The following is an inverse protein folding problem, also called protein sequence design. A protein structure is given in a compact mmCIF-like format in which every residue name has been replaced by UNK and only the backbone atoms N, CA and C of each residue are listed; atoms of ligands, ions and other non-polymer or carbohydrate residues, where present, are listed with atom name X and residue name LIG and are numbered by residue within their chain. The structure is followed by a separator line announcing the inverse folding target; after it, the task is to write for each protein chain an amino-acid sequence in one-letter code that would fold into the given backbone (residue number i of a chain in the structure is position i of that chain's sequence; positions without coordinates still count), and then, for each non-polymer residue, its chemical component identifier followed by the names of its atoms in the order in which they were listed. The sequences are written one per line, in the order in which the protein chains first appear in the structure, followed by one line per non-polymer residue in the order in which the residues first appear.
data_IF_215152586679
#
_entry.id   IF_215152586679
#
_cell.length_a   1.000
_cell.length_b   1.000
_cell.length_c   1.000
_cell.angle_alpha   90.00
_cell.angle_beta   90.00
_cell.angle_gamma   90.00
#
_symmetry.space_group_name_H-M   'P 1'
#
loop_
_entity.id
_entity.type
_entity.pdbx_description
1 polymer ?
#
# COMPACT_ATOMS: atom_id res chain seq x y z
N UNK A 1 5.05 -104.10 24.65
CA UNK A 1 4.01 -103.19 24.24
C UNK A 1 4.08 -101.87 24.94
N UNK A 2 4.91 -100.97 24.38
CA UNK A 2 4.52 -99.47 23.99
C UNK A 2 4.19 -98.47 23.34
N UNK A 3 2.96 -98.29 23.35
CA UNK A 3 2.30 -97.53 22.66
C UNK A 3 3.08 -95.96 22.94
N UNK A 4 3.84 -95.19 21.14
CA UNK A 4 4.55 -94.14 21.30
C UNK A 4 3.02 -92.80 20.91
N UNK A 5 2.78 -91.81 21.86
CA UNK A 5 1.37 -91.31 21.36
C UNK A 5 2.14 -89.95 20.35
N UNK A 6 1.91 -89.88 19.47
CA UNK A 6 2.38 -89.07 18.37
C UNK A 6 1.97 -87.80 18.72
N UNK A 7 2.49 -86.60 19.35
CA UNK A 7 2.37 -85.43 19.66
C UNK A 7 2.22 -84.50 18.32
N UNK A 8 1.15 -83.90 17.79
CA UNK A 8 0.99 -83.35 16.71
C UNK A 8 1.71 -81.56 17.25
N UNK A 9 2.85 -81.02 16.80
CA UNK A 9 3.44 -79.65 16.59
C UNK A 9 2.59 -78.81 16.61
N UNK A 10 2.57 -77.85 17.55
CA UNK A 10 1.70 -76.58 17.26
C UNK A 10 1.84 -75.98 16.17
N UNK A 11 1.00 -75.48 15.13
CA UNK A 11 1.71 -74.83 14.19
C UNK A 11 1.70 -73.24 15.02
N UNK A 12 2.88 -72.83 14.43
CA UNK A 12 3.13 -71.35 14.68
C UNK A 12 2.77 -70.62 13.82
N UNK A 13 1.47 -69.75 14.57
CA UNK A 13 0.87 -68.80 13.51
C UNK A 13 2.01 -67.43 13.49
N UNK A 14 2.95 -67.57 12.57
CA UNK A 14 3.15 -66.14 12.78
C UNK A 14 2.55 -64.95 12.78
N UNK A 15 2.44 -63.84 13.70
CA UNK A 15 1.74 -62.78 13.94
C UNK A 15 1.54 -62.15 12.43
N UNK A 16 0.75 -62.02 11.52
CA UNK A 16 0.98 -60.95 10.51
C UNK A 16 0.68 -59.57 11.38
N UNK A 17 1.56 -59.21 10.59
CA UNK A 17 2.26 -57.71 10.94
C UNK A 17 1.13 -56.50 10.96
N UNK A 18 0.44 -56.47 11.92
CA UNK A 18 -0.35 -55.19 11.98
C UNK A 18 -0.39 -53.68 10.84
N UNK A 19 -0.56 -54.17 9.40
CA UNK A 19 -0.50 -52.87 8.53
C UNK A 19 -0.91 -51.46 9.23
N UNK A 20 -0.24 -50.75 9.39
CA UNK A 20 -0.61 -49.19 10.02
C UNK A 20 -1.76 -48.65 8.98
N UNK A 21 -2.98 -48.03 9.35
CA UNK A 21 -4.11 -47.54 8.72
C UNK A 21 -3.32 -46.04 8.42
N UNK A 22 -3.57 -45.23 7.40
CA UNK A 22 -3.04 -44.04 6.65
C UNK A 22 -4.52 -43.79 6.33
N UNK A 23 -4.20 -42.22 6.52
CA UNK A 23 -5.48 -41.11 5.72
C UNK A 23 -4.83 -40.56 4.50
N UNK A 24 -5.91 -40.79 3.41
CA UNK A 24 -5.18 -40.28 1.94
C UNK A 24 -6.30 -39.39 1.23
N UNK A 25 -5.53 -38.34 0.85
CA UNK A 25 -6.48 -37.40 0.11
C UNK A 25 -6.20 -37.81 -1.57
N UNK A 26 -7.20 -37.88 -2.31
CA UNK A 26 -7.08 -37.77 -3.67
C UNK A 26 -6.84 -36.62 -4.27
N UNK A 27 -5.72 -36.92 -5.27
CA UNK A 27 -4.67 -35.38 -5.81
C UNK A 27 -5.83 -35.28 -7.10
N UNK A 28 -6.39 -34.17 -7.02
CA UNK A 28 -7.50 -32.94 -7.83
C UNK A 28 -6.22 -32.03 -8.26
N UNK A 29 -6.23 -32.06 -9.71
CA UNK A 29 -6.47 -30.72 -10.47
C UNK A 29 -7.57 -29.77 -9.89
N UNK A 30 -6.60 -28.77 -9.97
CA UNK A 30 -7.59 -27.45 -9.40
C UNK A 30 -7.25 -25.97 -9.74
N UNK A 31 -8.16 -25.42 -9.65
CA UNK A 31 -7.32 -23.96 -10.07
C UNK A 31 -7.63 -23.30 -8.83
N UNK A 32 -6.34 -22.56 -8.77
CA UNK A 32 -5.67 -22.24 -7.45
C UNK A 32 -5.23 -20.49 -7.30
N UNK A 33 -5.90 -19.62 -6.62
CA UNK A 33 -5.63 -18.19 -6.80
C UNK A 33 -4.20 -18.03 -5.24
N UNK A 34 -2.92 -17.73 -5.64
CA UNK A 34 -2.53 -17.32 -4.45
C UNK A 34 -2.69 -16.21 -3.49
N UNK A 35 -2.67 -16.54 -2.37
CA UNK A 35 -2.48 -15.36 -1.41
C UNK A 35 -1.40 -15.43 -0.49
N UNK A 36 -0.94 -14.28 -1.19
CA UNK A 36 0.15 -14.04 -0.23
C UNK A 36 0.14 -12.75 1.36
N UNK A 37 0.54 -13.25 2.45
CA UNK A 37 0.54 -12.77 3.42
C UNK A 37 1.57 -11.74 3.80
N UNK A 38 0.83 -10.63 4.45
CA UNK A 38 2.06 -9.08 4.63
C UNK A 38 1.14 -8.98 5.79
N UNK A 39 1.96 -7.88 6.31
CA UNK A 39 1.57 -6.70 7.59
C UNK A 39 2.26 -5.42 7.36
N UNK A 40 1.63 -4.54 8.13
CA UNK A 40 2.04 -3.00 7.56
C UNK A 40 1.01 -2.30 8.79
N UNK A 41 1.86 -0.95 8.81
CA UNK A 41 0.51 -0.31 9.03
C UNK A 41 0.27 1.04 8.26
N UNK A 42 -1.22 1.53 8.63
CA UNK A 42 -2.09 2.16 8.29
C UNK A 42 -1.70 3.67 8.14
N UNK A 43 -1.23 4.43 6.86
CA UNK A 43 -0.80 5.32 7.15
C UNK A 43 -1.75 6.70 6.08
N UNK A 44 -1.75 8.07 6.59
CA UNK A 44 -2.29 8.59 5.68
C UNK A 44 -1.40 8.76 4.04
N UNK A 45 -2.20 9.21 3.25
CA UNK A 45 -1.10 9.19 2.06
C UNK A 45 -0.29 10.65 2.04
N UNK A 46 -1.50 11.57 2.23
CA UNK A 46 -0.95 12.86 2.72
C UNK A 46 -0.92 13.46 3.92
N UNK A 47 -0.18 13.48 5.07
CA UNK A 47 0.40 14.33 6.06
C UNK A 47 0.95 15.65 5.85
N UNK A 48 0.92 16.88 6.45
CA UNK A 48 1.58 18.12 6.52
C UNK A 48 1.65 18.59 7.94
N UNK A 49 2.74 19.42 8.09
CA UNK A 49 2.81 20.04 9.19
C UNK A 49 2.89 21.42 8.98
N UNK A 50 1.52 21.98 9.58
CA UNK A 50 1.60 23.43 9.43
C UNK A 50 2.12 24.04 10.13
N UNK A 51 2.60 25.40 9.63
CA UNK A 51 3.44 26.11 9.91
C UNK A 51 2.79 27.41 9.86
N UNK A 52 3.44 29.00 10.58
CA UNK A 52 2.73 29.94 9.85
C UNK A 52 3.73 30.91 9.07
N UNK A 53 3.29 31.27 7.97
CA UNK A 53 4.18 32.01 6.76
C UNK A 53 4.31 33.59 6.93
N UNK A 54 3.41 34.34 8.45
CA UNK A 54 3.64 35.37 8.36
C UNK A 54 3.63 35.34 10.35
N UNK A 55 4.17 36.34 10.38
CA UNK A 55 4.43 36.41 12.28
C UNK A 55 3.37 37.39 12.65
N UNK A 56 2.63 37.13 13.76
CA UNK A 56 1.78 37.66 14.74
C UNK A 56 0.75 37.06 15.71
N UNK A 57 -0.12 37.84 16.41
CA UNK A 57 -0.74 36.85 17.28
C UNK A 57 -2.10 36.11 16.72
N UNK A 58 -2.46 35.43 17.19
CA UNK A 58 -3.45 34.74 17.03
C UNK A 58 -4.62 34.85 17.24
N UNK A 59 -5.72 35.45 16.87
CA UNK A 59 -6.71 36.27 17.40
C UNK A 59 -7.50 34.89 17.51
N UNK A 60 -7.95 34.10 16.44
CA UNK A 60 -9.25 32.64 16.52
C UNK A 60 -8.34 31.88 15.98
N UNK A 61 -8.96 31.12 16.59
CA UNK A 61 -8.97 29.50 16.06
C UNK A 61 -9.99 28.54 15.71
N UNK A 62 -10.58 27.90 14.57
CA UNK A 62 -11.92 27.70 14.20
C UNK A 62 -11.71 26.30 15.09
N UNK A 63 -13.51 26.51 15.47
CA UNK A 63 -13.53 24.50 16.08
C UNK A 63 -13.06 23.18 15.58
N UNK A 64 -13.31 23.64 14.58
CA UNK A 64 -12.73 22.65 12.84
C UNK A 64 -11.25 22.19 13.55
N UNK A 65 -10.59 23.34 13.95
CA UNK A 65 -9.12 23.33 14.04
C UNK A 65 -8.47 21.77 15.77
N UNK A 66 -9.79 22.04 16.26
CA UNK A 66 -9.44 21.06 17.25
C UNK A 66 -8.93 19.52 16.61
N UNK A 67 -8.08 18.55 17.49
CA UNK A 67 -7.53 17.23 17.24
C UNK A 67 -9.50 16.48 16.90
N UNK A 68 -8.82 15.64 15.86
CA UNK A 68 -10.10 14.45 15.39
C UNK A 68 -11.31 15.36 15.00
N UNK A 69 -11.54 16.21 14.86
CA UNK A 69 -12.58 17.32 13.60
C UNK A 69 -11.85 16.97 12.45
N UNK A 70 -12.95 17.44 11.49
CA UNK A 70 -12.68 16.93 10.21
C UNK A 70 -12.77 18.46 9.60
N UNK A 71 -12.22 18.42 8.68
CA UNK A 71 -12.25 20.23 8.01
C UNK A 71 -12.47 19.86 6.52
N UNK A 72 -12.91 20.60 5.74
CA UNK A 72 -12.57 20.69 4.49
C UNK A 72 -11.87 21.67 3.79
N UNK A 73 -11.54 21.51 2.60
CA UNK A 73 -10.28 22.03 1.67
C UNK A 73 -10.97 23.41 1.78
N UNK A 74 -9.84 25.06 1.89
CA UNK A 74 -10.53 26.30 2.08
C UNK A 74 -11.17 26.71 3.10
N UNK A 75 -11.20 25.82 3.91
CA UNK A 75 -11.92 26.55 5.27
C UNK A 75 -10.54 27.28 6.20
N UNK A 76 -10.88 28.46 6.67
CA UNK A 76 -10.13 28.80 8.06
C UNK A 76 -10.11 28.12 9.22
N UNK A 77 -9.05 27.63 9.49
CA UNK A 77 -8.53 27.02 10.18
C UNK A 77 -8.32 28.07 11.86
N UNK A 78 -7.76 29.12 11.03
CA UNK A 78 -6.69 30.21 12.24
C UNK A 78 -6.63 31.59 11.77
N UNK A 79 -6.71 32.54 12.38
CA UNK A 79 -5.97 33.90 11.78
C UNK A 79 -5.34 34.45 12.62
N UNK A 80 -4.47 34.72 11.88
CA UNK A 80 -3.00 36.03 12.69
C UNK A 80 -3.97 37.54 12.42
N UNK A 81 -3.41 38.34 13.59
CA UNK A 81 -3.37 39.63 13.74
C UNK A 81 -3.02 40.27 12.50
N UNK A 82 -4.10 40.83 11.35
CA UNK A 82 -3.77 41.04 9.95
C UNK A 82 -3.93 42.79 10.05
N UNK A 83 -4.19 43.43 11.18
CA UNK A 83 -3.86 44.81 11.28
C UNK A 83 -2.45 45.37 10.67
N UNK A 84 -1.55 45.12 10.90
CA UNK A 84 0.00 45.87 10.71
C UNK A 84 0.32 45.40 9.09
N UNK A 85 -0.19 43.88 8.53
CA UNK A 85 -0.30 43.28 7.39
C UNK A 85 -1.39 44.54 6.53
N UNK A 86 -2.43 45.19 7.02
CA UNK A 86 -3.32 45.46 6.29
C UNK A 86 -2.90 46.72 5.63
N UNK A 87 -2.56 47.81 7.04
CA UNK A 87 -1.61 48.84 6.96
C UNK A 87 -0.29 48.76 5.73
N UNK A 88 0.22 47.66 5.82
CA UNK A 88 1.67 47.37 4.69
C UNK A 88 0.56 47.94 3.09
N UNK A 89 -0.21 47.01 3.43
CA UNK A 89 -0.84 46.88 1.64
C UNK A 89 -1.50 48.33 1.32
N UNK A 90 -2.34 49.35 2.61
CA UNK A 90 -2.61 50.29 1.90
C UNK A 90 -1.06 51.63 1.71
N UNK A 91 0.02 51.07 2.48
CA UNK A 91 1.01 51.80 1.82
C UNK A 91 1.68 51.14 0.68
N UNK A 92 1.55 50.35 -0.18
CA UNK A 92 1.81 49.73 -1.27
C UNK A 92 1.19 50.24 -2.09
N UNK A 93 -0.01 50.16 -2.14
CA UNK A 93 -1.10 50.75 -3.37
C UNK A 93 -0.97 52.28 -3.51
N UNK A 94 -0.53 53.32 -2.38
CA UNK A 94 -0.38 54.03 -2.02
C UNK A 94 0.97 54.40 -2.84
N UNK A 95 2.31 53.93 -2.83
CA UNK A 95 2.93 53.97 -4.06
C UNK A 95 3.05 53.37 -5.27
N UNK A 96 2.23 52.84 -5.44
CA UNK A 96 1.94 52.23 -7.16
C UNK A 96 0.63 53.40 -7.84
N UNK A 97 -0.10 53.63 -6.76
CA UNK A 97 -0.63 55.65 -7.53
C UNK A 97 0.21 56.42 -7.76
N UNK A 98 1.58 56.43 -6.95
CA UNK A 98 2.35 58.09 -7.05
C UNK A 98 3.15 57.52 -8.10
N UNK A 99 3.81 56.20 -8.44
CA UNK A 99 4.35 55.86 -9.72
C UNK A 99 3.64 55.45 -10.47
N UNK A 100 2.34 55.06 -11.06
CA UNK A 100 1.55 55.51 -12.08
C UNK A 100 1.31 57.11 -12.30
N UNK A 101 1.57 58.11 -11.68
CA UNK A 101 1.09 59.51 -11.71
C UNK A 101 2.42 59.63 -12.81
N UNK A 102 3.11 59.60 -11.74
CA UNK A 102 4.71 59.97 -12.40
C UNK A 102 4.86 59.13 -13.51
N UNK A 103 4.59 58.03 -14.26
CA UNK A 103 4.57 58.10 -15.09
C UNK A 103 3.95 58.49 -16.38
N UNK A 104 2.59 58.94 -15.88
CA UNK A 104 1.71 59.81 -17.16
C UNK A 104 2.34 60.97 -17.31
N UNK A 105 3.03 61.43 -15.95
CA UNK A 105 3.54 62.79 -16.04
C UNK A 105 4.64 62.64 -17.30
N UNK A 106 5.94 61.97 -17.27
CA UNK A 106 6.67 61.45 -18.06
C UNK A 106 6.06 60.95 -19.78
N UNK A 107 5.05 60.60 -19.67
CA UNK A 107 4.68 60.33 -21.14
C UNK A 107 4.03 61.18 -21.62
N UNK A 108 3.20 62.15 -21.44
CA UNK A 108 2.66 63.57 -21.41
C UNK A 108 3.92 64.77 -21.91
N UNK A 109 4.95 64.62 -21.10
CA UNK A 109 6.24 65.65 -21.16
C UNK A 109 7.00 65.02 -22.25
N UNK A 110 7.00 63.52 -22.80
CA UNK A 110 7.67 62.46 -23.68
C UNK A 110 6.77 63.32 -25.14
N UNK A 111 5.64 63.30 -24.97
CA UNK A 111 4.38 63.44 -25.89
C UNK A 111 4.64 65.19 -26.34
N UNK A 112 4.96 65.70 -25.66
CA UNK A 112 5.04 67.06 -25.68
C UNK A 112 5.78 68.01 -26.48
N UNK A 113 7.31 67.26 -25.87
CA UNK A 113 8.31 67.31 -27.22
C UNK A 113 8.89 66.61 -28.17
N UNK A 114 8.09 65.40 -28.40
CA UNK A 114 8.04 64.98 -29.80
C UNK A 114 6.97 65.94 -30.72
N UNK A 115 5.79 66.12 -30.38
CA UNK A 115 5.11 67.40 -31.00
C UNK A 115 6.21 68.80 -31.05
N UNK A 116 6.55 69.30 -30.45
CA UNK A 116 7.84 70.14 -30.71
C UNK A 116 8.29 69.78 -31.77
N UNK A 117 9.68 68.73 -32.09
CA UNK A 117 10.14 68.68 -32.75
C UNK A 117 9.44 67.96 -34.25
N UNK A 118 8.47 67.66 -34.30
CA UNK A 118 7.43 67.80 -35.38
C UNK A 118 7.07 69.11 -36.42
N UNK A 119 6.56 69.74 -35.61
CA UNK A 119 6.81 70.99 -36.08
C UNK A 119 7.83 71.95 -36.24
N UNK A 120 8.56 71.53 -35.88
CA UNK A 120 10.68 72.03 -35.97
C UNK A 120 10.76 71.76 -37.49
N UNK A 121 10.13 70.70 -38.01
CA UNK A 121 11.08 69.68 -39.19
C UNK A 121 11.78 69.04 -38.90
N UNK A 122 12.64 69.03 -37.77
CA UNK A 122 13.80 68.44 -37.03
C UNK A 122 14.12 66.97 -37.24
N UNK A 123 12.92 65.65 -37.99
CA UNK A 123 13.55 64.78 -37.88
C UNK A 123 12.48 64.46 -36.71
N UNK A 124 13.52 63.13 -36.20
CA UNK A 124 12.85 62.24 -35.35
C UNK A 124 13.88 63.00 -34.03
N UNK A 125 13.49 62.83 -32.65
CA UNK A 125 14.23 63.17 -31.93
C UNK A 125 15.11 61.85 -31.64
N UNK A 126 16.65 62.35 -30.99
CA UNK A 126 17.40 61.07 -30.57
C UNK A 126 16.91 60.38 -28.96
N UNK A 127 17.02 59.45 -28.55
CA UNK A 127 16.37 58.87 -27.23
C UNK A 127 16.66 59.39 -26.38
N UNK A 128 17.63 60.72 -25.93
CA UNK A 128 17.59 61.11 -25.28
C UNK A 128 16.55 62.08 -24.91
N UNK A 129 16.66 62.63 -26.09
CA UNK A 129 15.86 64.25 -26.32
C UNK A 129 14.58 63.54 -26.54
N UNK A 130 13.89 62.68 -26.61
CA UNK A 130 12.71 61.97 -26.60
C UNK A 130 12.39 61.79 -25.14
N UNK A 131 12.90 61.49 -24.31
CA UNK A 131 13.12 61.30 -22.90
C UNK A 131 13.17 59.75 -22.51
N UNK A 132 13.23 59.17 -23.74
CA UNK A 132 13.42 57.38 -23.58
C UNK A 132 13.40 56.75 -21.91
N UNK A 133 15.13 57.67 -21.87
CA UNK A 133 15.22 56.45 -20.53
C UNK A 133 14.45 57.09 -18.99
N UNK A 134 13.74 58.31 -19.42
CA UNK A 134 13.24 58.65 -18.22
C UNK A 134 12.12 57.63 -18.55
N UNK A 135 11.40 58.00 -19.83
CA UNK A 135 10.03 56.86 -19.20
C UNK A 135 10.24 55.05 -18.70
N UNK A 136 11.53 55.18 -19.21
CA UNK A 136 12.20 53.42 -18.92
C UNK A 136 12.52 53.28 -17.04
N UNK A 137 12.80 54.58 -16.73
CA UNK A 137 12.46 54.51 -15.40
C UNK A 137 11.50 54.94 -14.40
N UNK A 138 10.79 55.23 -14.65
CA UNK A 138 9.14 55.65 -14.35
C UNK A 138 8.69 54.38 -14.77
N UNK A 139 8.46 53.72 -15.93
CA UNK A 139 7.65 52.30 -16.26
C UNK A 139 8.74 51.59 -14.71
N UNK A 140 9.74 51.07 -14.56
CA UNK A 140 10.59 50.04 -13.61
C UNK A 140 10.42 50.72 -12.75
N UNK A 141 10.19 51.97 -12.14
CA UNK A 141 9.53 52.60 -10.49
C UNK A 141 8.37 51.66 -10.60
N UNK A 142 7.27 51.84 -11.81
CA UNK A 142 5.59 51.30 -11.69
C UNK A 142 5.60 50.09 -11.35
N UNK A 143 6.63 49.23 -12.09
CA UNK A 143 7.00 48.05 -11.58
C UNK A 143 7.31 47.19 -10.65
N UNK A 144 8.28 47.90 -9.81
CA UNK A 144 8.82 47.71 -8.57
C UNK A 144 7.42 48.08 -7.59
N UNK A 145 7.17 49.39 -7.88
CA UNK A 145 5.79 49.39 -6.57
C UNK A 145 4.58 48.40 -7.16
N UNK A 146 4.23 48.02 -8.17
CA UNK A 146 3.10 46.79 -8.27
C UNK A 146 4.20 45.42 -7.19
N UNK A 147 4.81 45.04 -7.71
CA UNK A 147 5.86 43.98 -7.26
C UNK A 147 5.48 44.07 -5.84
N UNK A 148 6.11 45.40 -5.12
CA UNK A 148 5.78 45.63 -4.03
C UNK A 148 4.55 45.28 -3.21
N UNK A 149 3.33 45.70 -3.64
CA UNK A 149 1.56 46.08 -3.68
C UNK A 149 1.61 44.41 -3.59
N UNK A 150 1.48 43.49 -4.40
CA UNK A 150 1.56 42.01 -4.66
C UNK A 150 2.63 41.39 -3.34
N UNK A 151 3.23 41.66 -3.28
CA UNK A 151 3.71 40.99 -1.77
C UNK A 151 3.25 41.65 -0.46
N UNK A 152 2.93 42.74 -0.44
CA UNK A 152 1.83 43.13 1.10
C UNK A 152 0.82 42.45 1.16
N UNK A 153 -0.15 42.43 -0.21
CA UNK A 153 -1.30 41.31 -0.64
C UNK A 153 -1.15 39.85 0.24
N UNK A 154 -0.28 39.88 -0.62
CA UNK A 154 0.08 37.51 -0.27
C UNK A 154 0.29 37.53 1.24
N UNK A 155 1.09 38.68 1.86
CA UNK A 155 1.45 38.33 3.27
C UNK A 155 0.24 38.86 3.95
N UNK A 156 -0.86 39.94 3.54
CA UNK A 156 -2.28 39.32 4.15
C UNK A 156 -3.10 38.48 4.08
N UNK A 157 -2.98 37.55 2.80
CA UNK A 157 -3.67 36.61 2.83
C UNK A 157 -3.29 35.28 3.67
N UNK A 158 -1.74 35.71 4.23
CA UNK A 158 -0.99 34.44 4.71
C UNK A 158 -1.43 34.54 6.17
N UNK A 159 -2.74 35.92 6.75
CA UNK A 159 -3.14 35.83 8.11
C UNK A 159 -4.01 35.08 8.25
N UNK A 160 -5.08 34.51 6.88
CA UNK A 160 -5.61 33.90 7.07
C UNK A 160 -5.15 32.25 7.21
N UNK A 161 -4.99 31.60 7.46
CA UNK A 161 -4.61 30.21 7.40
C UNK A 161 -5.27 29.16 7.31
N UNK A 162 -5.38 28.42 5.72
CA UNK A 162 -6.62 27.84 5.36
C UNK A 162 -5.97 26.38 5.04
N UNK A 163 -7.38 25.75 4.93
CA UNK A 163 -7.25 23.80 4.79
C UNK A 163 -6.98 23.67 3.54
N UNK A 164 -5.84 22.80 3.25
CA UNK A 164 -5.26 22.65 2.00
C UNK A 164 -5.87 21.56 1.07
N UNK A 165 -6.56 20.95 1.90
CA UNK A 165 -6.86 19.70 0.98
C UNK A 165 -8.34 19.52 2.29
N UNK A 166 -9.13 18.04 2.01
CA UNK A 166 -10.02 17.98 2.51
C UNK A 166 -9.51 17.18 3.62
N UNK A 167 -9.30 16.85 5.32
CA UNK A 167 -8.78 16.12 6.02
C UNK A 167 -9.23 16.24 7.69
N UNK A 168 -8.51 15.77 8.14
CA UNK A 168 -8.23 15.98 10.01
C UNK A 168 -7.50 16.33 10.26
N UNK A 169 -7.35 16.66 11.54
CA UNK A 169 -6.17 17.46 12.34
C UNK A 169 -5.85 15.87 13.50
N UNK A 170 -4.56 16.07 13.06
CA UNK A 170 -3.81 15.34 13.97
C UNK A 170 -3.16 15.82 15.51
N UNK A 171 -2.67 17.02 15.27
CA UNK A 171 -2.25 17.93 16.34
C UNK A 171 -2.64 19.32 16.45
N UNK A 172 -2.97 19.92 17.24
CA UNK A 172 -3.31 21.55 17.42
C UNK A 172 -2.65 21.71 18.02
N UNK A 173 -1.30 23.25 17.94
CA UNK A 173 -0.07 23.09 18.23
C UNK A 173 -0.36 24.61 19.44
N UNK A 174 -1.35 25.20 18.70
CA UNK A 174 -1.64 26.81 19.30
C UNK A 174 -3.22 27.32 19.63
N UNK A 175 -3.16 28.52 20.83
CA UNK A 175 -4.18 28.69 20.97
C UNK A 175 -4.73 30.01 20.89
N UNK A 176 -5.52 30.47 20.69
CA UNK A 176 -6.05 32.19 20.73
C UNK A 176 -5.06 33.04 21.78
N UNK A 177 -4.63 34.42 20.97
CA UNK A 177 -3.67 34.59 22.07
C UNK A 177 -2.85 34.76 21.82
N UNK A 178 -1.71 33.46 21.74
CA UNK A 178 -0.54 33.17 21.39
C UNK A 178 0.00 34.18 20.14
N UNK A 179 1.37 34.46 20.41
CA UNK A 179 1.88 34.91 19.56
C UNK A 179 2.99 33.69 18.16
N UNK A 180 2.88 33.52 16.89
CA UNK A 180 3.18 33.24 16.03
C UNK A 180 4.14 33.45 15.35
N UNK A 181 5.68 33.27 15.52
CA UNK A 181 6.35 34.13 14.65
C UNK A 181 6.35 32.76 12.97
N UNK A 182 7.60 33.45 12.82
CA UNK A 182 7.80 32.98 11.26
C UNK A 182 8.16 31.73 11.44
N UNK A 183 7.43 30.63 11.06
CA UNK A 183 7.98 28.84 10.81
C UNK A 183 7.38 28.71 11.82
N UNK A 184 6.90 28.96 13.10
CA UNK A 184 6.28 28.48 14.05
C UNK A 184 5.31 27.28 13.63
N UNK A 185 5.29 25.76 14.35
CA UNK A 185 4.49 24.91 13.73
C UNK A 185 2.97 25.13 14.58
N UNK A 186 1.84 24.89 13.94
CA UNK A 186 0.82 25.37 14.25
C UNK A 186 0.15 24.15 14.90
N UNK A 187 -0.03 23.09 13.86
CA UNK A 187 -0.42 21.60 14.21
C UNK A 187 -0.21 21.12 13.16
N UNK A 188 -0.91 19.72 12.58
CA UNK A 188 -0.31 18.66 11.50
C UNK A 188 -1.79 17.83 11.22
N UNK A 189 -1.95 17.99 10.00
CA UNK A 189 -3.31 17.75 9.17
C UNK A 189 -2.70 16.72 8.24
N UNK A 190 -3.38 15.96 8.06
CA UNK A 190 -3.75 14.73 7.07
C UNK A 190 -5.21 14.61 6.72
N UNK A 191 -4.81 14.36 5.15
CA UNK A 191 -5.67 13.58 4.40
C UNK A 191 -6.81 12.42 4.55
N UNK A 192 -7.95 12.79 4.44
CA UNK A 192 -8.64 11.77 4.99
C UNK A 192 -9.29 10.86 3.76
N UNK A 193 -9.03 10.99 2.23
CA UNK A 193 -9.49 10.65 1.22
C UNK A 193 -8.67 9.01 0.94
N UNK A 194 -7.26 8.95 1.00
CA UNK A 194 -6.67 7.52 1.15
C UNK A 194 -5.51 7.25 2.17
N UNK A 195 -6.12 6.12 2.72
CA UNK A 195 -4.86 5.55 3.63
C UNK A 195 -4.32 4.67 2.90
N UNK A 196 -2.88 4.95 2.91
CA UNK A 196 -1.91 3.63 2.14
C UNK A 196 -0.52 2.50 3.12
N UNK A 197 -1.11 1.74 3.47
CA UNK A 197 -0.48 0.06 4.00
C UNK A 197 1.23 -0.09 2.98
N UNK A 198 2.15 -0.02 3.93
CA UNK A 198 3.45 -0.51 3.42
C UNK A 198 3.94 -1.42 3.74
N UNK A 199 3.66 -2.62 2.53
CA UNK A 199 3.40 -3.78 2.98
C UNK A 199 4.95 -4.45 2.64
N UNK A 200 5.26 -5.26 3.41
CA UNK A 200 6.72 -5.50 2.84
C UNK A 200 6.27 -7.40 2.52
N UNK A 201 7.50 -7.62 0.78
CA UNK A 201 7.01 -9.36 0.26
C UNK A 201 8.57 -9.41 0.62
N UNK A 202 9.24 -10.79 0.61
CA UNK A 202 10.08 -11.79 -0.40
C UNK A 202 10.01 -12.03 -1.84
N UNK A 203 11.26 -11.64 -2.22
CA UNK A 203 11.81 -11.99 -3.50
C UNK A 203 10.48 -13.06 -4.35
N UNK A 204 10.57 -14.48 -3.24
CA UNK A 204 10.02 -15.07 -3.64
C UNK A 204 8.51 -15.18 -4.35
N UNK A 205 7.74 -14.55 -3.12
CA UNK A 205 6.74 -14.07 -3.65
C UNK A 205 6.55 -12.90 -4.65
N UNK A 206 6.76 -12.57 -4.97
CA UNK A 206 6.34 -11.32 -5.76
C UNK A 206 6.31 -11.66 -7.39
N UNK A 207 6.70 -13.22 -7.50
CA UNK A 207 6.76 -14.07 -8.47
C UNK A 207 4.58 -14.47 -8.63
N UNK A 208 4.67 -14.71 -7.51
CA UNK A 208 2.67 -14.76 -7.61
C UNK A 208 1.93 -13.51 -7.27
N UNK A 209 2.60 -12.37 -7.81
CA UNK A 209 1.76 -11.13 -7.52
C UNK A 209 1.93 -10.73 -9.27
N UNK A 210 0.65 -10.05 -9.49
CA UNK A 210 0.92 -9.05 -11.28
C UNK A 210 1.07 -7.75 -10.73
N UNK A 211 2.52 -7.61 -10.39
CA UNK A 211 2.88 -5.88 -9.83
C UNK A 211 2.48 -4.78 -11.14
N UNK A 212 2.14 -3.69 -10.84
CA UNK A 212 1.76 -2.48 -11.59
C UNK A 212 3.71 -2.56 -12.20
N UNK A 213 3.61 -2.07 -13.44
CA UNK A 213 5.13 -1.91 -14.01
C UNK A 213 5.28 0.02 -12.64
N UNK A 214 6.63 -0.12 -12.72
CA UNK A 214 7.62 1.39 -12.43
C UNK A 214 6.44 2.49 -13.32
N UNK A 215 5.37 3.62 -12.68
CA UNK A 215 5.18 4.67 -13.57
C UNK A 215 3.54 4.59 -14.32
N UNK A 216 3.52 2.72 -13.91
CA UNK A 216 2.35 2.51 -15.21
C UNK A 216 0.91 3.48 -14.25
N UNK A 217 0.17 4.32 -14.23
CA UNK A 217 -1.16 4.17 -13.56
C UNK A 217 -2.31 2.91 -13.93
N UNK A 218 -2.29 1.68 -13.03
CA UNK A 218 -2.95 1.40 -13.21
C UNK A 218 -4.49 1.20 -12.80
N UNK A 219 -5.85 1.41 -13.57
CA UNK A 219 -6.91 1.59 -13.20
C UNK A 219 -7.35 0.44 -12.19
N UNK A 220 -8.09 1.26 -10.72
CA UNK A 220 -8.25 0.46 -9.81
C UNK A 220 -8.74 -1.06 -10.06
N UNK A 221 -9.63 -1.49 -11.13
CA UNK A 221 -10.44 -2.70 -11.57
C UNK A 221 -9.21 -3.52 -11.64
N UNK A 222 -7.40 -3.05 -12.10
CA UNK A 222 -6.72 -4.47 -12.92
C UNK A 222 -5.67 -4.42 -11.80
N UNK A 223 -5.93 -3.39 -10.72
CA UNK A 223 -4.77 -3.73 -9.62
C UNK A 223 -5.10 -5.07 -8.64
N UNK A 224 -4.23 -5.32 -8.07
CA UNK A 224 -4.14 -6.94 -7.31
C UNK A 224 -4.66 -6.19 -6.39
N UNK A 225 -5.93 -7.04 -5.38
CA UNK A 225 -6.65 -6.49 -4.69
C UNK A 225 -6.20 -7.29 -3.41
N UNK A 226 -5.99 -6.37 -2.11
CA UNK A 226 -5.82 -6.56 -1.05
C UNK A 226 -7.02 -6.29 0.03
N UNK A 227 -7.00 -7.61 0.48
CA UNK A 227 -7.62 -7.77 1.76
C UNK A 227 -6.93 -7.39 2.89
N UNK A 228 -7.22 -6.17 3.49
CA UNK A 228 -6.53 -5.53 5.18
C UNK A 228 -7.34 -6.05 6.27
N UNK A 229 -6.74 -6.17 7.51
CA UNK A 229 -7.78 -6.94 8.32
C UNK A 229 -7.13 -6.71 9.85
N UNK A 230 -7.86 -6.09 10.86
CA UNK A 230 -7.18 -5.76 12.07
C UNK A 230 -8.31 -6.41 13.28
N UNK A 231 -7.48 -6.97 14.45
CA UNK A 231 -8.72 -6.99 15.32
C UNK A 231 -8.53 -6.10 16.39
N UNK A 232 -9.81 -5.00 16.81
CA UNK A 232 -9.93 -4.38 18.22
C UNK A 232 -10.53 -5.58 18.85
N UNK A 233 -9.84 -6.33 20.05
CA UNK A 233 -10.52 -7.00 20.85
C UNK A 233 -11.02 -8.35 20.10
N UNK A 234 -12.52 -8.56 20.37
CA UNK A 234 -13.17 -9.83 19.55
C UNK A 234 -13.56 -9.28 18.18
N UNK A 235 -13.83 -8.47 17.59
CA UNK A 235 -13.99 -8.15 16.59
C UNK A 235 -12.73 -7.63 15.34
N UNK A 236 -12.88 -8.75 14.52
CA UNK A 236 -12.49 -8.49 12.91
C UNK A 236 -12.88 -7.77 12.01
N UNK A 237 -12.32 -6.40 11.94
CA UNK A 237 -12.29 -5.48 10.57
C UNK A 237 -11.77 -6.24 9.70
N UNK A 238 -12.43 -5.98 8.39
CA UNK A 238 -11.58 -5.91 6.77
C UNK A 238 -11.71 -4.79 6.01
N UNK A 239 -11.05 -4.50 5.25
CA UNK A 239 -10.78 -3.38 4.52
C UNK A 239 -10.14 -3.83 3.28
N UNK A 240 -11.17 -3.23 2.23
CA UNK A 240 -10.65 -3.66 0.28
C UNK A 240 -10.03 -2.68 0.15
N UNK A 241 -8.87 -3.31 -0.06
CA UNK A 241 -7.62 -1.93 -0.68
C UNK A 241 -7.24 -2.59 -2.05
N UNK A 242 -6.29 -1.87 -3.06
CA UNK A 242 -5.62 -2.34 -4.06
C UNK A 242 -4.16 -1.91 -4.12
N UNK A 243 -3.01 -3.00 -4.62
CA UNK A 243 -1.56 -2.61 -5.01
C UNK A 243 -1.80 -1.70 -5.92
N UNK A 244 -1.28 -0.55 -5.80
CA UNK A 244 -0.99 0.76 -6.76
C UNK A 244 0.58 0.56 -6.88
N UNK A 245 1.84 0.45 -6.40
CA UNK A 245 2.85 0.66 -6.93
C UNK A 245 4.11 -0.55 -5.91
N UNK A 246 5.04 -0.48 -6.76
CA UNK A 246 5.53 -1.19 -5.97
C UNK A 246 7.02 -0.24 -5.56
N UNK A 247 7.85 -0.56 -4.80
CA UNK A 247 8.99 0.27 -4.52
C UNK A 247 10.00 -0.11 -4.75
N UNK A 248 10.40 -0.90 -6.02
CA UNK A 248 11.86 -1.32 -6.94
C UNK A 248 12.68 -1.52 -6.15
N UNK A 249 13.04 -0.86 -5.00
CA UNK A 249 13.93 -1.02 -3.86
C UNK A 249 14.03 -2.44 -3.21
N UNK A 250 15.47 -3.14 -3.24
CA UNK A 250 15.38 -4.10 -2.67
C UNK A 250 15.99 -3.31 -0.79
N UNK A 251 15.09 -3.69 0.00
CA UNK A 251 15.81 -3.29 1.28
C UNK A 251 16.92 -3.71 1.37
N UNK A 252 18.18 -3.46 1.84
CA UNK A 252 19.64 -4.13 2.13
C UNK A 252 19.76 -5.26 2.94
N UNK A 253 18.89 -4.55 4.09
CA UNK A 253 18.95 -4.96 5.71
C UNK A 253 17.98 -6.20 5.72
N UNK A 254 16.73 -6.41 5.38
CA UNK A 254 15.89 -7.23 5.41
C UNK A 254 15.40 -8.19 3.93
N UNK A 255 16.15 -7.84 2.87
CA UNK A 255 16.21 -8.16 1.42
C UNK A 255 14.69 -8.40 1.10
N UNK A 256 13.93 -7.50 1.45
CA UNK A 256 12.49 -7.16 1.17
C UNK A 256 12.25 -6.41 -0.03
N UNK A 257 11.42 -6.77 -0.49
CA UNK A 257 10.73 -5.44 -1.50
C UNK A 257 9.31 -4.73 -0.91
N UNK A 258 8.94 -3.36 -1.09
CA UNK A 258 8.08 -3.43 -0.40
C UNK A 258 7.16 -2.77 -1.56
N UNK A 259 5.47 -3.02 -1.42
CA UNK A 259 4.91 -2.75 -2.26
C UNK A 259 3.71 -1.98 -1.36
N UNK A 260 3.04 -0.99 -2.37
CA UNK A 260 2.26 -0.02 -1.67
C UNK A 260 0.61 -0.41 -1.36
N UNK A 261 -0.54 -0.68 -0.87
CA UNK A 261 -1.70 -0.43 -0.99
C UNK A 261 -2.40 0.36 -0.21
N UNK A 262 -3.39 1.00 -1.44
CA UNK A 262 -4.07 2.00 -1.28
C UNK A 262 -5.35 1.66 -0.85
N UNK A 263 -6.51 2.12 0.40
CA UNK A 263 -7.69 2.24 0.69
C UNK A 263 -8.29 3.35 0.42
N UNK A 264 -9.07 3.48 -0.45
CA UNK A 264 -9.94 4.39 -0.80
C UNK A 264 -11.34 4.77 0.56
N UNK A 265 -11.58 5.95 1.00
CA UNK A 265 -12.68 6.18 2.00
C UNK A 265 -12.50 5.34 3.12
N UNK A 266 -11.45 5.42 3.95
CA UNK A 266 -10.80 4.30 4.75
C UNK A 266 -11.43 4.93 5.87
N UNK A 267 -11.78 6.31 6.08
CA UNK A 267 -13.22 6.76 7.31
C UNK A 267 -14.72 6.82 7.20
N UNK A 268 -15.16 5.95 5.70
CA UNK A 268 -16.43 5.78 5.31
C UNK A 268 -17.11 6.88 5.26
N UNK A 269 -16.41 8.29 4.93
CA UNK A 269 -17.28 9.27 4.67
C UNK A 269 -17.96 9.74 4.22
N UNK A 270 -17.66 9.48 2.69
CA UNK A 270 -18.43 8.82 1.54
C UNK A 270 -19.68 7.88 1.74
N UNK A 271 -19.58 6.61 2.22
CA UNK A 271 -20.68 5.56 2.19
C UNK A 271 -21.41 5.53 3.56
N UNK A 272 -20.33 5.77 4.78
CA UNK A 272 -21.18 5.51 6.07
C UNK A 272 -21.41 4.29 6.70
N UNK A 273 -20.41 3.28 5.83
CA UNK A 273 -20.60 2.18 5.69
C UNK A 273 -19.27 1.61 6.57
N UNK A 274 -18.96 0.76 7.38
CA UNK A 274 -18.00 -0.09 8.05
C UNK A 274 -17.19 0.86 9.02
N UNK A 275 -16.52 0.09 10.09
CA UNK A 275 -15.50 1.02 11.17
C UNK A 275 -14.52 1.19 10.29
N UNK A 276 -13.76 2.61 10.60
CA UNK A 276 -13.51 3.67 10.47
C UNK A 276 -11.47 2.70 10.56
N UNK A 277 -10.85 3.23 8.63
CA UNK A 277 -9.68 2.78 9.38
C UNK A 277 -8.92 3.50 9.93
N UNK A 278 -8.47 3.88 11.39
CA UNK A 278 -7.44 4.72 11.99
C UNK A 278 -6.22 4.96 11.09
N UNK A 279 -5.52 6.04 11.34
CA UNK A 279 -3.94 6.29 11.11
C UNK A 279 -3.48 5.74 11.96
N UNK A 280 -2.20 4.93 11.94
CA UNK A 280 -1.52 4.57 12.95
C UNK A 280 -1.91 2.83 13.34
N UNK A 281 -2.96 2.68 12.57
CA UNK A 281 -3.72 0.98 12.54
C UNK A 281 -2.77 -0.06 12.26
N UNK A 282 -2.37 -0.96 12.90
CA UNK A 282 -1.50 -2.37 12.46
C UNK A 282 -2.77 -3.18 12.00
N UNK A 283 -2.10 -3.53 10.11
CA UNK A 283 -3.32 -4.69 9.91
C UNK A 283 -2.34 -5.74 9.18
N UNK A 284 -3.00 -6.69 9.18
CA UNK A 284 -2.75 -7.81 8.46
C UNK A 284 -3.49 -7.38 6.80
N UNK A 285 -2.54 -7.87 5.92
CA UNK A 285 -2.72 -7.73 4.65
C UNK A 285 -3.00 -9.04 3.80
N UNK A 286 -3.86 -9.48 3.44
CA UNK A 286 -3.83 -10.66 1.84
C UNK A 286 -3.95 -10.09 0.95
N UNK A 287 -3.18 -10.57 0.31
CA UNK A 287 -3.32 -9.94 -1.43
C UNK A 287 -3.36 -10.89 -2.11
N UNK A 288 -4.50 -11.21 -3.09
CA UNK A 288 -4.60 -11.69 -4.22
C UNK A 288 -3.75 -11.72 -5.15
N UNK A 289 -2.86 -12.89 -5.53
CA UNK A 289 -1.87 -12.99 -6.82
C UNK A 289 -2.41 -13.81 -7.76
N UNK A 290 -1.79 -14.58 -8.51
CA UNK A 290 -2.23 -14.85 -9.70
C UNK A 290 -2.76 -16.51 -9.30
N UNK A 291 -3.26 -16.20 -10.54
CA UNK A 291 -4.22 -17.74 -10.35
C UNK A 291 -3.76 -18.93 -11.31
N UNK A 292 -3.49 -19.85 -11.20
CA UNK A 292 -2.43 -20.99 -11.25
C UNK A 292 -3.65 -22.09 -11.88
N UNK A 293 -3.17 -22.87 -12.98
CA UNK A 293 -4.74 -23.97 -13.33
C UNK A 293 -3.75 -25.60 -13.36
N UNK A 294 -4.37 -26.35 -13.01
CA UNK A 294 -3.89 -27.46 -12.99
C UNK A 294 -2.86 -27.49 -11.96
N UNK A 295 -3.44 -27.09 -10.67
CA UNK A 295 -2.11 -27.54 -9.53
C UNK A 295 -2.99 -28.03 -8.56
N UNK A 296 -2.21 -29.11 -8.27
CA UNK A 296 -2.46 -30.16 -6.73
C UNK A 296 -2.40 -29.36 -5.38
N UNK A 297 -3.23 -29.22 -4.71
CA UNK A 297 -3.09 -28.67 -3.26
C UNK A 297 -3.72 -29.27 -2.13
N UNK A 298 -2.94 -29.75 -1.47
CA UNK A 298 -2.43 -30.27 -0.65
C UNK A 298 -2.06 -30.18 1.09
N UNK A 299 -2.86 -30.45 1.91
CA UNK A 299 -2.44 -29.93 3.46
C UNK A 299 -1.23 -29.55 3.69
N UNK A 300 -0.46 -29.42 4.58
CA UNK A 300 0.59 -28.72 4.54
C UNK A 300 1.67 -29.65 5.49
N UNK A 301 0.68 -30.45 6.16
CA UNK A 301 1.34 -31.91 6.52
C UNK A 301 0.95 -33.01 5.60
N UNK A 302 0.48 -33.04 4.40
CA UNK A 302 1.29 -33.86 3.36
C UNK A 302 2.65 -33.60 3.48
N UNK A 303 3.12 -32.59 3.44
CA UNK A 303 4.37 -32.65 2.40
C UNK A 303 5.60 -33.42 3.65
N UNK A 304 6.57 -33.71 3.70
CA UNK A 304 7.45 -34.23 4.23
C UNK A 304 8.84 -33.47 3.93
N UNK A 305 9.95 -33.36 4.42
CA UNK A 305 11.06 -32.36 4.94
C UNK A 305 10.46 -31.52 3.57
N UNK A 306 11.38 -31.24 2.62
CA UNK A 306 11.46 -29.94 1.67
C UNK A 306 10.42 -30.23 0.53
N UNK A 307 10.89 -31.49 0.18
CA UNK A 307 9.81 -31.85 -1.47
C UNK A 307 9.35 -32.78 -1.36
N UNK A 308 8.75 -33.79 -0.66
CA UNK A 308 8.27 -35.39 -0.52
C UNK A 308 7.18 -35.51 0.06
N UNK A 309 6.54 -36.58 -0.59
CA UNK A 309 5.23 -36.84 -0.33
C UNK A 309 5.23 -37.81 -0.35
N UNK A 310 4.05 -38.70 0.47
CA UNK A 310 3.77 -40.20 0.22
C UNK A 310 2.77 -40.59 -0.48
N UNK A 311 2.84 -41.10 -1.73
CA UNK A 311 1.58 -41.71 -2.30
C UNK A 311 1.65 -42.87 -2.03
N UNK A 312 0.02 -43.37 -2.10
CA UNK A 312 -0.16 -45.16 -1.99
C UNK A 312 -0.37 -45.32 -3.74
N UNK A 313 0.01 -46.67 -3.85
CA UNK A 313 0.33 -47.53 -5.20
C UNK A 313 -0.13 -49.08 -4.92
N UNK A 314 -0.81 -49.09 -5.97
CA UNK A 314 -1.64 -51.19 -5.62
C UNK A 314 -0.49 -51.69 -6.83
N UNK A 315 0.77 -50.95 -6.97
CA UNK A 315 1.50 -51.77 -7.76
C UNK A 315 3.21 -51.53 -7.10
N UNK A 316 3.80 -52.65 -7.12
CA UNK A 316 5.13 -52.67 -6.42
C UNK A 316 6.39 -52.57 -7.95
N UNK A 317 7.10 -51.42 -7.50
CA UNK A 317 8.38 -51.22 -8.47
C UNK A 317 9.65 -52.00 -8.55
N UNK A 318 9.31 -53.30 -7.56
CA UNK A 318 10.18 -54.70 -7.82
C UNK A 318 8.92 -56.05 -8.54
N UNK A 319 8.03 -56.16 -8.79
CA UNK A 319 7.32 -56.81 -9.39
C UNK A 319 7.17 -56.46 -10.73
N UNK A 320 7.50 -55.36 -11.36
CA UNK A 320 7.50 -54.80 -12.91
C UNK A 320 9.07 -55.85 -13.33
N UNK A 321 9.71 -55.76 -12.72
CA UNK A 321 11.38 -56.29 -13.16
C UNK A 321 11.59 -57.85 -12.77
N UNK A 322 10.66 -58.35 -11.84
CA UNK A 322 11.07 -59.68 -11.13
C UNK A 322 9.70 -60.58 -12.33
N UNK A 323 8.67 -60.31 -12.57
CA UNK A 323 7.53 -61.13 -12.56
C UNK A 323 7.11 -62.49 -12.08
N UNK A 324 7.20 -62.13 -10.72
CA UNK A 324 6.51 -62.05 -9.20
C UNK A 324 5.65 -61.59 -9.07
N UNK A 325 4.72 -63.07 -9.14
CA UNK A 325 3.07 -62.52 -8.39
C UNK A 325 3.01 -63.16 -7.09
N UNK A 326 2.72 -62.39 -5.88
CA UNK A 326 2.29 -62.69 -5.48
C UNK A 326 0.96 -61.80 -4.91
N UNK A 327 0.11 -62.72 -4.12
CA UNK A 327 -1.76 -62.47 -3.96
C UNK A 327 -1.42 -61.41 -2.82
N UNK A 328 -1.14 -60.55 -2.91
CA UNK A 328 -1.19 -59.33 -1.59
C UNK A 328 -2.16 -58.02 -2.20
N UNK A 329 -3.17 -57.93 -1.67
CA UNK A 329 -4.03 -56.93 -2.13
C UNK A 329 -3.90 -55.51 -0.87
N UNK A 330 -2.65 -56.17 -0.58
CA UNK A 330 -2.14 -54.41 0.11
C UNK A 330 -1.86 -53.37 -0.58
N UNK A 331 -2.19 -52.22 -0.22
CA UNK A 331 -1.93 -50.91 -1.41
C UNK A 331 -0.45 -50.80 -0.19
N UNK A 332 0.66 -49.93 -0.97
CA UNK A 332 1.62 -49.74 -0.64
C UNK A 332 2.01 -48.45 -0.42
N UNK A 333 3.33 -48.15 0.05
CA UNK A 333 3.47 -46.57 0.15
C UNK A 333 4.93 -46.31 -0.29
N UNK A 334 4.83 -45.35 -1.68
CA UNK A 334 6.06 -45.05 -2.26
C UNK A 334 6.40 -43.42 -1.83
N UNK A 335 7.64 -43.40 -1.59
CA UNK A 335 8.15 -41.44 -1.24
C UNK A 335 8.44 -41.25 -2.72
N UNK A 336 7.80 -40.22 -2.82
CA UNK A 336 8.19 -39.19 -4.11
C UNK A 336 8.33 -37.13 -3.98
N UNK A 337 9.34 -37.57 -4.72
CA UNK A 337 9.74 -35.77 -4.89
C UNK A 337 8.72 -35.51 -5.70
N UNK A 338 8.35 -34.10 -5.17
CA UNK A 338 7.45 -33.27 -5.84
C UNK A 338 8.31 -31.41 -6.07
N UNK A 339 7.65 -31.25 -7.35
CA UNK A 339 7.67 -29.74 -7.37
C UNK A 339 7.02 -29.15 -6.93
N UNK A 340 7.47 -28.23 -5.58
CA UNK A 340 6.33 -27.17 -4.54
C UNK A 340 6.60 -26.07 -5.38
N UNK A 341 5.63 -25.37 -6.04
CA UNK A 341 5.35 -24.11 -6.49
C UNK A 341 5.45 -22.86 -5.28
N UNK A 342 4.25 -23.30 -4.29
CA UNK A 342 3.91 -22.80 -3.33
C UNK A 342 3.32 -23.43 -1.91
N UNK A 343 3.67 -22.83 -0.30
CA UNK A 343 3.93 -23.18 0.50
C UNK A 343 3.28 -22.00 1.92
N UNK A 344 2.12 -22.42 2.36
CA UNK A 344 1.99 -21.71 2.95
C UNK A 344 1.57 -22.57 4.48
N UNK A 345 1.15 -21.32 5.75
CA UNK A 345 1.07 -22.56 7.01
C UNK A 345 0.31 -24.06 7.05
N UNK A 346 -0.90 -23.63 5.99
CA UNK A 346 -2.02 -24.67 6.16
C UNK A 346 -2.20 -25.63 4.71
N UNK A 347 -1.62 -25.25 3.36
CA UNK A 347 -1.13 -25.59 2.44
C UNK A 347 -0.38 -26.04 1.75
N UNK A 348 0.06 -26.91 0.84
CA UNK A 348 0.96 -26.79 -0.40
C UNK A 348 0.79 -27.10 -1.72
N UNK A 349 1.06 -26.23 -2.44
CA UNK A 349 1.03 -26.06 -3.96
C UNK A 349 1.82 -27.22 -4.70
N UNK A 350 1.45 -28.03 -5.42
CA UNK A 350 2.14 -28.99 -5.93
C UNK A 350 2.23 -28.49 -7.98
N UNK A 351 3.19 -28.45 -8.26
CA UNK A 351 3.36 -27.81 -9.58
C UNK A 351 3.68 -29.26 -10.33
N UNK A 352 4.30 -30.33 -10.07
CA UNK A 352 4.41 -30.96 -10.62
C UNK A 352 4.84 -32.64 -9.35
N UNK A 353 5.00 -33.44 -10.08
CA UNK A 353 5.47 -35.05 -9.79
C UNK A 353 4.38 -36.01 -8.75
N UNK A 354 2.96 -35.42 -9.05
CA UNK A 354 1.94 -36.20 -8.88
C UNK A 354 0.92 -36.13 -9.62
N UNK A 355 -0.05 -36.85 -10.52
CA UNK A 355 -1.21 -37.27 -11.38
C UNK A 355 -2.45 -37.26 -10.38
N UNK A 356 -3.34 -37.15 -11.24
CA UNK A 356 -4.51 -36.84 -10.67
C UNK A 356 -5.22 -38.17 -11.09
N UNK A 357 -5.45 -38.25 -9.56
CA UNK A 357 -6.49 -39.33 -9.05
C UNK A 357 -5.13 -40.10 -7.93
N UNK A 358 -4.33 -39.69 -8.00
CA UNK A 358 -3.15 -40.66 -7.00
C UNK A 358 -3.48 -40.38 -5.70
N UNK A 359 -3.14 -41.17 -4.76
CA UNK A 359 -3.94 -40.93 -3.43
C UNK A 359 -2.60 -40.76 -2.78
N UNK A 360 -2.83 -39.35 -1.59
CA UNK A 360 -1.86 -38.89 -1.23
C UNK A 360 -1.98 -39.32 0.81
N UNK A 361 -0.53 -39.29 0.93
CA UNK A 361 -1.26 -39.93 2.53
C UNK A 361 -0.64 -38.24 3.13
N UNK A 362 -1.84 -38.31 3.99
CA UNK A 362 -2.26 -36.91 4.87
C UNK A 362 -1.77 -37.25 6.17
N UNK A 363 -2.13 -38.70 7.18
CA UNK A 363 -1.78 -38.69 8.29
C UNK A 363 -0.52 -38.73 8.96
N UNK A 364 -0.27 -38.58 10.14
CA UNK A 364 1.11 -38.53 10.68
C UNK A 364 1.48 -39.63 11.19
N UNK A 365 2.84 -40.93 10.65
CA UNK A 365 3.06 -42.37 10.72
C UNK A 365 4.64 -42.04 11.69
N UNK A 366 4.44 -42.77 12.73
CA UNK A 366 5.82 -43.06 13.46
C UNK A 366 7.27 -43.50 13.02
N UNK A 367 6.20 -44.47 12.58
CA UNK A 367 7.83 -45.05 11.18
C UNK A 367 7.54 -45.30 10.08
N UNK A 368 7.83 -44.91 9.33
CA UNK A 368 7.78 -45.30 7.90
C UNK A 368 9.29 -45.83 6.73
N UNK A 369 9.33 -46.23 6.07
CA UNK A 369 9.83 -46.95 4.84
C UNK A 369 9.03 -47.35 3.70
N UNK A 370 10.21 -46.88 2.92
CA UNK A 370 9.30 -47.20 1.66
C UNK A 370 9.23 -48.29 0.83
N UNK A 371 8.00 -48.58 0.12
CA UNK A 371 7.31 -49.47 -0.08
C UNK A 371 6.66 -50.84 0.99
N UNK A 372 6.89 -49.85 2.14
CA UNK A 372 5.79 -50.42 3.22
C UNK A 372 4.62 -50.52 2.94
N UNK A 373 3.63 -51.95 3.21
CA UNK A 373 2.19 -52.34 2.84
C UNK A 373 1.25 -51.73 4.08
N UNK A 374 0.42 -50.69 3.91
CA UNK A 374 -0.78 -49.96 4.30
C UNK A 374 -1.79 -50.23 4.05
N UNK A 375 -2.98 -50.24 5.15
CA UNK A 375 -4.13 -50.18 5.13
C UNK A 375 -4.89 -48.42 4.72
N UNK A 376 -5.72 -48.51 3.33
CA UNK A 376 -6.21 -46.70 3.69
C UNK A 376 -7.11 -46.87 3.85
N UNK A 377 -7.67 -45.56 5.08
CA UNK A 377 -9.06 -45.11 5.17
C UNK A 377 -8.72 -43.70 4.32
N UNK A 378 -9.98 -43.56 3.68
CA UNK A 378 -10.26 -42.15 3.23
C UNK A 378 -10.86 -41.07 4.32
N UNK A 379 -9.98 -39.96 4.17
CA UNK A 379 -10.26 -38.98 4.80
C UNK A 379 -11.26 -38.18 4.72
N UNK A 380 -12.81 -38.17 6.15
CA UNK A 380 -13.56 -37.36 5.56
C UNK A 380 -13.33 -36.32 5.40
N UNK A 381 -14.04 -35.40 4.28
CA UNK A 381 -13.64 -33.90 3.58
C UNK A 381 -13.94 -32.92 5.21
N UNK A 382 -13.73 -32.76 6.17
CA UNK A 382 -13.83 -31.57 7.17
C UNK A 382 -13.80 -30.43 6.13
N UNK A 383 -14.86 -29.71 5.82
CA UNK A 383 -14.71 -28.34 5.15
C UNK A 383 -14.97 -27.67 6.47
N UNK A 384 -14.02 -26.89 6.96
CA UNK A 384 -14.41 -25.96 8.07
C UNK A 384 -13.36 -24.43 7.47
#
# INVERSE_FOLDING_TARGET
IMLAKSAKKPESKIPQPKLPAVEVKIAEATRHTYRIQSQGTALPRTSIRLVSEVSGKVVSVAESFDVGQIFTKGDVLLKIDARDYELALAQARSQVAQAQLRLQMEVKEADVVRREWELLNQGEPSGLQAREPQLASARAALEAALAAEEAAKRNLDRCEIRAPFDGMVARAGVRPGQFAALATPLGELFATDVVEVRLPLIASDLSFIDLPRPGAKVALGQAPKVTLSARAGERRTEWLGHIVRSEETVDPMNRMVYVVAQVIDPYGLAKRDGAPLRSGTFVRASIEGRTQENVIVLPRHALRGKNQVWIVSEKSTLQEWLGYREPSHHKRLIFRSVDVSFADAKQVIVAAGIQQGEQVVVSLLAAVVDGMGVKVREAESTDE
#
